data_IF_582715141096
#
_entry.id   IF_582715141096
#
_cell.length_a   1.000
_cell.length_b   1.000
_cell.length_c   1.000
_cell.angle_alpha   90.00
_cell.angle_beta   90.00
_cell.angle_gamma   90.00
#
_symmetry.space_group_name_H-M   'P 1'
#
loop_
_entity.id
_entity.type
_entity.pdbx_description
1 polymer ?
#
# COMPACT_ATOMS: atom_id res chain seq x y z
N UNK A 1 -13.92 -4.43 7.49
CA UNK A 1 -13.66 -4.64 5.62
C UNK A 1 -12.72 -5.17 5.78
N UNK A 2 -12.25 -5.98 4.79
CA UNK A 2 -11.36 -7.04 4.56
C UNK A 2 -10.15 -6.31 3.86
N UNK A 3 -9.09 -6.65 4.10
CA UNK A 3 -7.60 -5.72 2.68
C UNK A 3 -6.87 -6.62 2.91
N UNK A 4 -6.03 -6.56 1.94
CA UNK A 4 -4.73 -7.20 1.75
C UNK A 4 -3.62 -6.39 1.88
N UNK A 5 -3.05 -6.61 3.34
CA UNK A 5 -1.98 -5.87 3.22
C UNK A 5 -0.85 -6.14 3.27
N UNK A 6 -0.05 -5.13 2.27
CA UNK A 6 1.27 -5.57 1.42
C UNK A 6 2.52 -4.25 2.47
N UNK A 7 3.23 -5.28 2.85
CA UNK A 7 4.02 -4.37 3.42
C UNK A 7 5.57 -4.59 3.48
N UNK A 8 6.78 -3.82 3.15
CA UNK A 8 8.19 -4.47 2.53
C UNK A 8 8.82 -5.51 3.10
N UNK A 9 9.05 -6.74 2.06
CA UNK A 9 9.98 -7.21 2.80
C UNK A 9 9.40 -8.48 3.33
N UNK A 10 7.69 -8.21 3.40
CA UNK A 10 6.87 -9.63 4.14
C UNK A 10 5.51 -9.75 2.85
N UNK A 11 5.92 -11.06 3.22
CA UNK A 11 4.27 -11.97 2.45
C UNK A 11 2.88 -10.87 2.62
N UNK A 12 2.15 -11.00 1.58
CA UNK A 12 0.62 -10.15 1.56
C UNK A 12 -0.10 -11.39 2.78
N UNK A 13 -0.74 -10.21 3.28
CA UNK A 13 -1.65 -11.14 4.34
C UNK A 13 -3.30 -9.94 4.57
N UNK A 14 -4.10 -10.58 4.78
CA UNK A 14 -5.60 -10.80 5.07
C UNK A 14 -5.95 -9.98 6.29
N UNK A 15 -6.06 -8.75 6.42
CA UNK A 15 -6.52 -8.03 7.82
C UNK A 15 -8.17 -7.16 7.81
N UNK A 16 -8.63 -7.43 8.95
CA UNK A 16 -10.08 -7.07 8.88
C UNK A 16 -9.53 -5.13 9.49
N UNK A 17 -10.53 -4.05 8.83
CA UNK A 17 -10.06 -2.99 9.52
C UNK A 17 -11.75 -2.66 9.88
N UNK A 18 -11.83 -2.08 10.72
CA UNK A 18 -13.20 -1.81 11.62
C UNK A 18 -13.13 -0.18 12.14
N UNK A 19 -11.98 0.74 11.94
CA UNK A 19 -11.74 1.88 12.50
C UNK A 19 -12.13 2.88 11.52
N UNK A 20 -12.15 2.29 10.28
CA UNK A 20 -12.61 3.59 8.97
C UNK A 20 -11.20 4.36 8.69
N UNK A 21 -11.06 5.64 8.36
CA UNK A 21 -10.19 5.91 8.07
C UNK A 21 -8.70 6.50 9.00
N UNK A 22 -9.38 6.45 10.63
CA UNK A 22 -8.39 6.11 11.50
C UNK A 22 -6.99 4.85 11.47
N UNK A 23 -7.89 3.88 11.26
CA UNK A 23 -7.02 2.51 11.41
C UNK A 23 -6.11 2.09 9.67
N UNK A 24 -6.87 2.98 9.09
CA UNK A 24 -6.50 3.22 7.86
C UNK A 24 -5.06 3.66 7.61
N UNK A 25 -5.07 5.12 8.35
CA UNK A 25 -4.03 5.63 8.25
C UNK A 25 -2.79 5.19 9.12
N UNK A 26 -3.18 4.35 10.66
CA UNK A 26 -2.44 3.32 11.22
C UNK A 26 -2.04 2.54 10.56
N UNK A 27 -2.27 1.99 9.59
CA UNK A 27 -1.70 0.54 8.83
C UNK A 27 -0.73 1.34 8.05
N UNK A 28 -1.06 2.41 6.90
CA UNK A 28 0.21 3.05 6.04
C UNK A 28 1.03 3.73 6.90
N UNK A 29 0.95 4.46 8.01
CA UNK A 29 1.63 5.13 8.82
C UNK A 29 1.71 6.19 8.25
N UNK A 30 1.22 7.12 7.49
CA UNK A 30 0.97 8.00 7.55
C UNK A 30 -0.55 8.83 7.07
N UNK A 31 -0.23 10.34 6.19
CA UNK A 31 -1.23 10.40 5.27
C UNK A 31 -1.38 9.44 4.17
N UNK A 32 -2.69 9.68 4.23
CA UNK A 32 -3.45 8.25 2.63
C UNK A 32 -2.86 9.18 1.28
N UNK A 33 -3.02 8.20 0.29
CA UNK A 33 -3.23 8.71 -0.99
C UNK A 33 -4.04 7.50 -1.52
N UNK A 34 -4.59 7.36 -2.56
CA UNK A 34 -5.28 6.26 -3.21
C UNK A 34 -5.08 6.41 -4.77
N UNK A 35 -4.90 4.73 -5.26
CA UNK A 35 -4.97 5.00 -6.72
C UNK A 35 -5.93 3.62 -7.00
N UNK A 36 -6.75 4.02 -8.27
CA UNK A 36 -7.77 3.00 -8.45
C UNK A 36 -7.22 2.55 -9.58
N UNK A 37 -7.67 1.03 -9.50
CA UNK A 37 -7.42 -0.11 -10.40
C UNK A 37 -8.84 -0.26 -11.47
N UNK A 38 -8.41 -1.24 -12.93
CA UNK A 38 -9.37 -0.93 -14.25
C UNK A 38 -10.62 -2.00 -13.07
N UNK A 39 -10.19 -2.97 -12.13
CA UNK A 39 -10.75 -3.97 -11.45
C UNK A 39 -11.35 -3.50 -10.15
N UNK A 40 -12.21 -2.22 -10.12
CA UNK A 40 -12.74 -2.23 -8.57
C UNK A 40 -12.21 -2.09 -7.46
N UNK A 41 -10.15 -2.48 -7.59
CA UNK A 41 -9.58 -2.74 -6.41
C UNK A 41 -9.29 -1.08 -6.18
N UNK A 42 -9.13 -0.84 -4.91
CA UNK A 42 -8.24 0.54 -4.88
C UNK A 42 -7.17 0.14 -4.20
N UNK A 43 -6.02 0.58 -4.01
CA UNK A 43 -4.71 0.84 -3.03
C UNK A 43 -4.96 1.87 -2.72
N UNK A 44 -4.55 1.90 -1.15
CA UNK A 44 -3.95 3.13 -0.47
C UNK A 44 -2.97 3.28 0.32
N UNK A 45 -2.16 3.63 -0.13
CA UNK A 45 -0.54 3.74 0.09
C UNK A 45 -0.33 4.94 1.13
N UNK A 46 0.69 5.08 1.76
CA UNK A 46 1.30 6.35 2.61
C UNK A 46 2.20 6.91 1.74
N UNK A 47 1.45 8.29 1.33
CA UNK A 47 1.42 9.41 0.50
C UNK A 47 3.12 10.16 1.21
N UNK A 48 3.73 10.20 2.21
CA UNK A 48 4.61 10.45 3.06
C UNK A 48 5.61 10.01 2.60
N UNK A 49 5.56 8.57 1.73
CA UNK A 49 6.67 7.70 1.67
C UNK A 49 7.23 7.99 0.41
N UNK A 50 6.17 9.02 -0.36
CA UNK A 50 7.03 9.65 -1.74
C UNK A 50 8.03 10.68 -1.36
N UNK A 51 7.85 11.34 -0.56
CA UNK A 51 8.66 12.67 -0.13
C UNK A 51 9.76 12.48 1.00
N UNK A 52 9.62 11.29 1.44
CA UNK A 52 10.49 10.85 2.75
C UNK A 52 11.53 9.63 2.81
N UNK A 53 11.53 9.45 1.22
CA UNK A 53 12.97 8.45 1.38
C UNK A 53 12.37 6.98 1.90
N UNK A 54 11.41 6.75 2.25
CA UNK A 54 11.06 5.32 2.86
C UNK A 54 11.23 4.46 1.51
N UNK A 55 11.48 2.71 1.92
CA UNK A 55 11.56 2.11 0.93
C UNK A 55 9.88 1.57 0.23
N UNK A 56 9.95 1.64 -1.15
CA UNK A 56 8.80 0.92 -1.57
C UNK A 56 8.48 -0.44 -0.99
N UNK A 57 7.32 -0.66 -0.86
CA UNK A 57 6.44 -1.68 -0.54
C UNK A 57 6.88 -3.21 -1.25
N UNK A 58 7.13 -2.76 -2.73
CA UNK A 58 7.22 -3.80 -3.84
C UNK A 58 7.49 -2.96 -4.99
N UNK A 59 8.78 -2.70 -5.84
CA UNK A 59 8.49 -1.97 -7.50
C UNK A 59 7.77 -3.20 -8.02
N UNK A 60 7.30 -2.47 -9.20
CA UNK A 60 6.61 -3.11 -10.44
C UNK A 60 7.60 -3.52 -10.84
N UNK A 61 8.19 -4.48 -10.98
CA UNK A 61 9.72 -4.99 -11.81
C UNK A 61 9.06 -4.93 -13.80
N UNK A 62 10.00 -4.36 -14.58
CA UNK A 62 9.68 -4.64 -16.09
C UNK A 62 10.00 -5.97 -16.43
N UNK A 63 9.85 -6.43 -17.94
CA UNK A 63 10.05 -7.27 -17.88
C UNK A 63 11.56 -7.93 -18.07
N UNK A 64 12.31 -7.30 -17.81
CA UNK A 64 13.61 -7.59 -17.29
C UNK A 64 14.07 -7.37 -16.12
N UNK A 65 13.23 -7.47 -15.24
CA UNK A 65 13.24 -7.65 -13.67
C UNK A 65 13.83 -6.31 -13.01
N UNK A 66 14.12 -5.36 -14.02
CA UNK A 66 14.51 -4.01 -13.30
C UNK A 66 13.10 -3.11 -12.39
N UNK A 67 12.64 -2.91 -11.08
CA UNK A 67 12.52 -2.33 -10.52
C UNK A 67 11.81 -0.63 -11.15
N UNK A 68 10.85 -0.51 -11.77
CA UNK A 68 10.62 1.25 -11.95
C UNK A 68 9.37 1.44 -11.49
#
# INVERSE_FOLDING_TARGET
>A
MKVLMVEPYKAPYVREIYGGEFEIRSAVGGYTETAHSIDDAVIICNRDAYNGGLSFNRGIADGSGKIV
#
